data_IF_491654114327
#
_entry.id   IF_491654114327
#
_cell.length_a   1.000
_cell.length_b   1.000
_cell.length_c   1.000
_cell.angle_alpha   90.00
_cell.angle_beta   90.00
_cell.angle_gamma   90.00
#
_symmetry.space_group_name_H-M   'P 1'
#
loop_
_entity.id
_entity.type
_entity.pdbx_description
1 polymer ?
#
# COMPACT_ATOMS: atom_id res chain seq x y z
N UNK A 1 16.21 -22.96 -7.44
CA UNK A 1 15.55 -22.73 -6.40
C UNK A 1 16.44 -21.67 -5.55
N UNK A 2 17.42 -21.45 -5.61
CA UNK A 2 17.99 -20.09 -5.33
C UNK A 2 17.79 -18.70 -5.26
N UNK A 3 16.99 -18.87 -6.95
CA UNK A 3 16.81 -17.60 -7.91
C UNK A 3 15.42 -17.07 -6.76
N UNK A 4 14.77 -17.88 -6.10
CA UNK A 4 13.71 -17.37 -5.80
C UNK A 4 13.52 -16.62 -4.20
N UNK A 5 14.59 -16.59 -3.63
CA UNK A 5 15.40 -16.44 -2.08
C UNK A 5 15.80 -14.88 -2.40
N UNK A 6 16.62 -14.48 -3.19
CA UNK A 6 17.24 -13.24 -3.60
C UNK A 6 16.26 -11.80 -4.08
N UNK A 7 14.84 -12.31 -4.62
CA UNK A 7 14.14 -11.69 -5.00
C UNK A 7 14.08 -10.42 -4.03
N UNK A 8 14.22 -9.14 -4.03
CA UNK A 8 14.02 -7.81 -3.33
C UNK A 8 12.93 -7.78 -2.63
N UNK A 9 12.34 -7.32 -2.11
CA UNK A 9 10.69 -7.59 -1.62
C UNK A 9 10.51 -6.46 -2.50
N UNK A 10 9.72 -6.32 -2.74
CA UNK A 10 8.59 -5.79 -4.15
C UNK A 10 8.24 -4.57 -3.14
N UNK A 11 8.37 -3.43 -3.35
CA UNK A 11 8.07 -2.03 -2.30
C UNK A 11 7.79 -1.34 -3.38
N UNK A 12 6.46 -1.22 -3.68
CA UNK A 12 6.36 0.25 -4.53
C UNK A 12 5.71 1.72 -3.70
N UNK A 13 6.12 3.07 -3.87
CA UNK A 13 5.33 3.90 -3.33
C UNK A 13 4.96 5.19 -4.12
N UNK A 14 3.71 5.64 -4.20
CA UNK A 14 3.44 6.60 -4.93
C UNK A 14 3.29 7.89 -4.13
N UNK A 15 3.83 8.97 -4.64
CA UNK A 15 3.40 9.99 -3.65
C UNK A 15 2.91 11.58 -4.23
N UNK A 16 1.82 11.74 -4.00
CA UNK A 16 1.05 13.59 -4.50
C UNK A 16 2.18 14.54 -4.17
N UNK A 17 2.87 14.62 -3.11
CA UNK A 17 3.04 15.66 -2.14
C UNK A 17 3.97 15.10 -1.36
N UNK A 18 5.39 15.81 -2.05
CA UNK A 18 6.65 14.99 -1.35
C UNK A 18 7.33 15.99 0.12
N UNK A 19 6.25 17.36 -0.03
CA UNK A 19 6.45 17.72 1.52
C UNK A 19 5.32 17.94 2.55
N UNK A 20 4.89 16.46 2.96
CA UNK A 20 4.35 16.14 3.83
C UNK A 20 4.94 15.84 5.13
N UNK A 21 4.70 16.94 6.38
CA UNK A 21 4.93 16.43 7.63
C UNK A 21 3.59 15.06 8.58
N UNK A 22 3.16 14.80 7.57
CA UNK A 22 2.12 13.64 7.70
C UNK A 22 3.50 12.25 8.74
N UNK A 23 3.02 12.32 10.48
CA UNK A 23 3.85 12.11 11.22
C UNK A 23 2.96 9.84 11.27
N UNK A 24 1.27 10.41 10.44
CA UNK A 24 1.02 9.22 10.74
C UNK A 24 0.76 8.26 9.84
N UNK A 25 1.24 6.88 9.75
CA UNK A 25 1.06 5.80 8.76
C UNK A 25 -0.14 4.59 9.46
N UNK A 26 -1.33 4.53 8.17
CA UNK A 26 -2.19 4.03 8.14
C UNK A 26 -1.65 2.57 7.63
N UNK A 27 -1.96 1.26 7.57
CA UNK A 27 -1.58 0.29 6.98
C UNK A 27 -3.05 -0.72 7.17
N UNK A 28 -2.64 -1.91 5.90
CA UNK A 28 -3.90 -2.97 6.06
C UNK A 28 -3.20 -3.64 5.21
N UNK A 29 -3.09 -5.41 5.86
CA UNK A 29 -2.94 -6.52 4.57
C UNK A 29 -4.73 -6.81 3.69
N UNK A 30 -3.83 -6.60 2.21
CA UNK A 30 -4.84 -6.74 1.03
C UNK A 30 -4.59 -8.39 0.38
N UNK A 31 -5.64 -8.65 0.42
CA UNK A 31 -5.49 -10.33 -0.51
C UNK A 31 -5.96 -10.12 -1.80
N UNK A 32 -5.25 -10.14 -2.57
CA UNK A 32 -5.58 -10.79 -4.13
C UNK A 32 -5.52 -12.29 -4.66
N UNK A 33 -7.02 -12.43 -5.02
CA UNK A 33 -7.30 -13.99 -5.60
C UNK A 33 -7.50 -14.18 -7.30
N UNK A 34 -6.88 -15.22 -7.16
CA UNK A 34 -6.78 -15.92 -8.74
C UNK A 34 -6.16 -14.79 -9.95
N UNK A 35 -4.82 -14.69 -9.49
CA UNK A 35 -4.14 -13.10 -9.99
C UNK A 35 -4.74 -12.42 -10.32
N UNK A 36 -5.83 -11.67 -9.01
CA UNK A 36 -6.42 -10.54 -10.09
C UNK A 36 -8.23 -10.52 -10.29
N UNK A 37 -8.13 -11.68 -10.65
CA UNK A 37 -9.66 -12.06 -11.05
C UNK A 37 -10.58 -11.64 -10.18
N UNK A 38 -10.12 -11.98 -8.48
CA UNK A 38 -11.35 -11.54 -7.51
C UNK A 38 -10.28 -10.62 -6.61
N UNK A 39 -10.67 -9.24 -6.76
CA UNK A 39 -10.20 -8.08 -6.15
C UNK A 39 -10.55 -8.02 -4.53
N UNK A 40 -9.37 -7.47 -4.00
CA UNK A 40 -9.97 -7.15 -2.30
C UNK A 40 -11.07 -6.35 -2.63
N UNK A 41 -11.95 -5.53 -1.05
CA UNK A 41 -12.85 -4.78 -1.01
C UNK A 41 -11.92 -3.05 -0.84
N UNK A 42 -12.41 -2.52 -1.99
CA UNK A 42 -11.84 -1.04 -1.64
C UNK A 42 -11.40 -0.84 -0.03
N UNK A 43 -10.47 -0.01 -0.05
CA UNK A 43 -10.08 0.55 1.44
C UNK A 43 -10.55 1.91 1.34
N UNK A 44 -11.62 1.97 2.09
CA UNK A 44 -11.34 3.60 3.06
C UNK A 44 -10.11 4.17 3.73
N UNK A 45 -9.70 5.05 3.56
CA UNK A 45 -8.52 5.57 4.09
C UNK A 45 -8.77 6.24 4.81
N UNK A 46 -10.32 6.74 5.20
CA UNK A 46 -10.97 7.44 6.28
C UNK A 46 -10.09 9.25 7.09
N UNK A 47 -8.99 9.69 5.87
CA UNK A 47 -8.31 10.77 5.72
C UNK A 47 -9.50 11.80 6.08
N UNK A 48 -9.32 12.88 7.21
CA UNK A 48 -10.52 13.85 7.33
C UNK A 48 -10.30 14.71 6.10
N UNK A 49 -8.95 15.31 5.57
CA UNK A 49 -8.64 15.85 4.29
C UNK A 49 -9.44 15.41 3.02
N UNK A 50 -10.12 13.99 3.05
CA UNK A 50 -10.17 13.30 1.85
C UNK A 50 -9.19 13.20 0.86
N UNK A 51 -7.67 13.57 1.22
CA UNK A 51 -6.99 13.06 0.08
C UNK A 51 -6.12 12.82 0.88
N UNK A 52 -5.55 11.53 0.18
CA UNK A 52 -3.73 11.08 0.40
C UNK A 52 -2.54 11.63 -0.10
N UNK A 53 -1.56 11.53 1.28
CA UNK A 53 -0.40 12.06 0.29
C UNK A 53 0.53 10.66 -0.41
N UNK A 54 0.73 10.14 -0.22
CA UNK A 54 1.67 8.82 -0.12
C UNK A 54 0.79 7.57 0.10
N UNK A 55 0.91 6.66 -0.45
CA UNK A 55 0.33 5.21 -0.75
C UNK A 55 2.07 4.18 -0.81
N UNK A 56 2.12 3.47 -0.43
CA UNK A 56 3.08 2.25 -0.55
C UNK A 56 3.01 0.81 -0.18
N UNK A 57 2.74 0.43 -1.30
CA UNK A 57 2.77 -1.16 -1.62
C UNK A 57 3.68 -1.94 -1.26
N UNK A 58 3.66 -3.14 -0.47
CA UNK A 58 4.89 -3.67 0.07
C UNK A 58 4.84 -5.07 0.16
N UNK A 59 5.55 -6.42 -0.05
CA UNK A 59 5.46 -7.45 -0.21
C UNK A 59 6.41 -8.45 1.30
N UNK A 60 6.66 -9.01 1.55
CA UNK A 60 7.56 -9.92 2.31
C UNK A 60 7.70 -10.93 1.69
N UNK A 61 8.99 -11.81 2.03
CA UNK A 61 9.50 -13.05 1.87
C UNK A 61 8.07 -14.30 2.33
N UNK A 62 7.38 -13.78 3.21
CA UNK A 62 6.43 -14.99 3.95
C UNK A 62 4.71 -14.63 2.90
N UNK A 63 5.25 -13.18 2.54
CA UNK A 63 3.59 -13.08 0.99
C UNK A 63 4.24 -13.83 0.03
N UNK A 64 5.68 -13.87 -0.50
CA UNK A 64 6.09 -14.30 -1.75
C UNK A 64 5.49 -15.97 -1.38
N UNK A 65 5.94 -16.12 -0.22
CA UNK A 65 6.01 -18.08 -0.33
C UNK A 65 4.87 -18.59 -0.55
N UNK A 66 3.78 -17.74 0.01
CA UNK A 66 2.42 -18.09 0.06
C UNK A 66 2.20 -17.94 -1.33
N UNK A 67 1.88 -16.94 -1.92
CA UNK A 67 2.22 -16.66 -3.28
C UNK A 67 2.82 -18.19 -4.31
N UNK A 68 3.57 -18.27 -4.08
CA UNK A 68 4.69 -19.42 -4.93
C UNK A 68 3.79 -20.64 -4.72
N UNK A 69 3.81 -20.97 -3.30
CA UNK A 69 2.91 -22.49 -2.97
C UNK A 69 1.54 -22.68 -3.86
N UNK A 70 0.61 -21.27 -3.52
CA UNK A 70 -0.29 -21.16 -4.12
C UNK A 70 -0.22 -20.95 -6.08
N UNK A 71 1.02 -20.96 -6.57
CA UNK A 71 1.12 -20.52 -8.27
C UNK A 71 0.64 -19.39 -8.44
N UNK A 72 0.34 -18.40 -7.67
CA UNK A 72 -0.03 -16.60 -7.81
C UNK A 72 -1.60 -16.76 -7.43
N UNK A 73 -2.43 -17.87 -7.13
CA UNK A 73 -3.76 -17.82 -6.75
C UNK A 73 -4.00 -16.76 -5.77
N UNK A 74 -3.12 -16.76 -4.60
CA UNK A 74 -3.40 -16.08 -3.49
C UNK A 74 -2.14 -14.67 -3.50
N UNK A 75 -2.39 -13.70 -3.25
CA UNK A 75 -1.38 -12.49 -3.50
C UNK A 75 -1.69 -12.15 -2.15
N UNK A 76 -0.99 -11.91 -1.23
CA UNK A 76 -1.24 -10.92 -0.30
C UNK A 76 -0.04 -9.87 -0.67
N UNK A 77 -0.54 -8.59 0.05
CA UNK A 77 0.20 -7.34 0.29
C UNK A 77 0.02 -6.56 1.71
N UNK A 78 0.85 -5.71 1.56
CA UNK A 78 0.59 -4.73 2.97
C UNK A 78 0.42 -3.63 2.17
N UNK A 79 -0.50 -2.81 1.99
CA UNK A 79 -0.72 -1.05 1.50
C UNK A 79 -0.76 -0.30 3.17
N UNK A 80 0.40 0.60 2.87
CA UNK A 80 0.48 1.72 3.82
C UNK A 80 -0.11 2.75 3.18
N UNK A 81 -0.73 3.66 3.85
CA UNK A 81 -0.71 5.19 3.33
C UNK A 81 -0.66 6.34 4.76
N UNK A 82 -0.52 7.30 3.78
CA UNK A 82 -0.30 8.34 4.93
C UNK A 82 -1.55 9.50 4.21
N UNK A 83 -2.12 9.95 4.86
CA UNK A 83 -3.34 11.23 4.67
C UNK A 83 -2.59 12.16 4.31
N UNK A 84 -3.25 13.26 3.60
CA UNK A 84 -3.14 14.68 3.56
C UNK A 84 -3.62 15.80 4.18
N UNK A 85 -2.55 16.42 4.83
CA UNK A 85 -3.26 17.81 5.87
C UNK A 85 -4.33 18.22 5.47
N UNK A 86 -5.23 18.51 6.42
CA UNK A 86 -6.25 19.76 5.95
C UNK A 86 -5.32 20.62 5.13
N UNK A 87 -6.82 21.51 4.65
CA UNK A 87 -6.33 22.84 3.90
C UNK A 87 -7.21 23.67 4.61
N UNK A 88 -6.49 24.68 5.68
CA UNK A 88 -6.90 25.42 6.21
C UNK A 88 -7.05 26.82 4.41
N UNK A 89 -7.81 27.36 4.37
CA UNK A 89 -8.14 28.26 3.65
C UNK A 89 -7.48 29.53 4.20
N UNK A 90 -6.50 29.64 3.77
CA UNK A 90 -5.57 31.46 3.68
C UNK A 90 -6.31 32.68 3.63
N UNK A 91 -6.74 32.61 4.82
CA UNK A 91 -7.54 34.28 4.53
C UNK A 91 -6.79 35.24 3.41
N UNK A 92 -6.56 35.49 2.51
CA UNK A 92 -5.42 36.34 2.41
C UNK A 92 -5.69 37.63 2.79
N UNK A 93 -4.63 37.71 3.99
CA UNK A 93 -4.48 38.98 4.67
C UNK A 93 -3.81 40.47 4.00
#
# INVERSE_FOLDING_TARGET
>A
MLLILCQSCISTRVVSEYDNDSIIKHHKTSWSYAWGLVTPKDINPECESKKMNAVTSKTNLGYILISAITLGIVVPQTIEWECAPVETPIEDL
#
